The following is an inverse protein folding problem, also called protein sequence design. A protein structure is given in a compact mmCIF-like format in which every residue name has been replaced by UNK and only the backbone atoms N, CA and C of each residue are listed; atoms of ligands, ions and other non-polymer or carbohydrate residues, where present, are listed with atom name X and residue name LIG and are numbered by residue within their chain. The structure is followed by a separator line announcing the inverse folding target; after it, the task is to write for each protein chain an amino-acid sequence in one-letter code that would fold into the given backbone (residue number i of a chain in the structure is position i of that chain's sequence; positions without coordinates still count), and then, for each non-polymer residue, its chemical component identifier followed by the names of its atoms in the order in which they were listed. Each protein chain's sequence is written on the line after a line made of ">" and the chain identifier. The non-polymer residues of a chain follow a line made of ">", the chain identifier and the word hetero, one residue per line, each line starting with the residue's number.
data_IF_699222014892
#
_entry.id   IF_699222014892
#
_cell.length_a   1.000
_cell.length_b   1.000
_cell.length_c   1.000
_cell.angle_alpha   90.00
_cell.angle_beta   90.00
_cell.angle_gamma   90.00
#
_symmetry.space_group_name_H-M   'P 1'
#
loop_
_entity.id
_entity.type
_entity.pdbx_description
1 polymer ?
#
# COMPACT_ATOMS: atom_id res chain seq x y z
N UNK A 1 -0.53 -22.53 -19.51
CA UNK A 1 0.78 -21.39 -18.70
C UNK A 1 0.14 -20.87 -17.78
N UNK A 2 0.83 -20.78 -16.61
CA UNK A 2 0.50 -20.40 -15.53
C UNK A 2 0.29 -19.04 -15.12
N UNK A 3 -0.16 -18.70 -14.14
CA UNK A 3 -0.88 -16.97 -13.64
C UNK A 3 -0.32 -17.46 -12.43
N UNK A 4 0.10 -15.71 -11.34
CA UNK A 4 0.19 -15.40 -10.47
C UNK A 4 -0.70 -14.04 -10.14
N UNK A 5 -1.69 -14.78 -8.90
CA UNK A 5 -2.43 -13.76 -8.11
C UNK A 5 -1.67 -13.34 -7.37
N UNK A 6 -1.69 -11.62 -7.25
CA UNK A 6 -1.22 -10.83 -5.46
C UNK A 6 -2.27 -10.49 -5.27
N UNK A 7 -2.50 -10.58 -4.11
CA UNK A 7 -3.35 -10.05 -3.08
C UNK A 7 -2.32 -9.44 -2.39
N UNK A 8 -2.26 -8.30 -2.59
CA UNK A 8 -1.09 -7.31 -0.73
C UNK A 8 -2.32 -6.79 -0.15
N UNK A 9 -2.39 -7.10 1.02
CA UNK A 9 -3.12 -6.22 2.29
C UNK A 9 -1.94 -5.50 2.54
N UNK A 10 -2.88 -3.45 1.87
CA UNK A 10 -1.66 -2.57 2.27
C UNK A 10 -1.56 -2.53 3.82
N UNK A 11 -0.32 -2.36 4.33
CA UNK A 11 0.02 -2.03 5.41
C UNK A 11 -0.39 -3.35 6.82
N UNK A 12 0.11 -4.39 6.53
CA UNK A 12 -0.77 -5.69 7.38
C UNK A 12 0.49 -6.28 7.55
N UNK A 13 0.78 -5.69 8.82
CA UNK A 13 2.27 -6.51 9.37
C UNK A 13 1.83 -7.52 10.03
N UNK A 14 2.73 -8.50 10.47
CA UNK A 14 3.22 -9.55 11.64
C UNK A 14 3.97 -9.48 12.75
N UNK A 15 4.09 -8.43 13.34
CA UNK A 15 5.15 -8.53 13.83
C UNK A 15 6.01 -7.82 13.82
N UNK A 16 7.38 -6.77 14.98
CA UNK A 16 8.04 -5.86 13.99
C UNK A 16 9.41 -6.05 13.74
N UNK A 17 9.58 -5.73 12.70
CA UNK A 17 11.08 -6.35 11.83
C UNK A 17 12.47 -5.83 12.98
N UNK A 18 14.02 -6.64 12.52
CA UNK A 18 15.15 -7.38 13.84
C UNK A 18 15.33 -5.43 13.68
N UNK A 19 15.23 -4.93 13.08
CA UNK A 19 15.36 -3.05 12.94
C UNK A 19 14.49 -2.15 13.35
N UNK A 20 13.52 -2.44 13.42
CA UNK A 20 12.36 -1.55 13.89
C UNK A 20 12.53 -0.43 15.25
N UNK A 21 13.98 -1.04 16.10
CA UNK A 21 14.32 -0.55 17.12
C UNK A 21 15.39 1.44 16.65
N UNK A 22 15.37 1.14 15.29
CA UNK A 22 15.86 2.26 14.31
C UNK A 22 15.03 2.99 13.97
N UNK A 23 13.99 2.76 13.82
CA UNK A 23 12.35 3.45 13.65
C UNK A 23 11.27 3.69 14.47
N UNK A 24 11.84 3.58 16.15
CA UNK A 24 10.76 3.73 16.86
C UNK A 24 10.15 2.56 17.11
N UNK A 25 9.46 1.60 16.07
CA UNK A 25 8.49 0.83 16.00
C UNK A 25 9.25 -0.63 16.63
N UNK A 26 10.03 -0.45 17.23
CA UNK A 26 10.22 -1.56 18.47
C UNK A 26 9.11 -2.30 19.29
N UNK A 27 8.71 -3.61 19.18
CA UNK A 27 7.01 -3.78 19.49
C UNK A 27 5.80 -4.21 18.82
N UNK A 28 6.04 -3.13 17.75
CA UNK A 28 4.81 -2.92 16.63
C UNK A 28 4.54 -4.26 16.05
N UNK A 29 3.29 -4.53 15.89
CA UNK A 29 2.56 -5.94 15.96
C UNK A 29 1.17 -5.35 14.96
N UNK A 30 1.00 -5.19 13.78
CA UNK A 30 -0.41 -4.94 13.58
C UNK A 30 -1.55 -6.15 13.88
N UNK A 31 -1.09 -7.68 13.36
CA UNK A 31 -1.89 -8.43 13.31
C UNK A 31 -2.36 -8.74 15.07
N UNK A 32 -1.36 -8.97 15.70
CA UNK A 32 -1.29 -9.23 17.05
C UNK A 32 -1.91 -8.33 17.88
N UNK A 33 -1.90 -7.53 17.85
CA UNK A 33 -2.17 -5.98 18.57
C UNK A 33 -3.80 -5.95 18.46
N UNK A 34 -4.05 -5.98 17.00
CA UNK A 34 -5.45 -6.41 16.45
C UNK A 34 -6.34 -6.99 17.15
N UNK A 35 -5.47 -8.47 16.87
CA UNK A 35 -6.08 -9.86 18.10
C UNK A 35 -6.39 -10.08 19.62
N UNK A 36 -5.52 -9.24 20.42
CA UNK A 36 -5.59 -8.62 21.77
C UNK A 36 -6.71 -7.64 21.97
N UNK A 37 -6.58 -6.67 20.82
CA UNK A 37 -7.67 -5.70 21.50
C UNK A 37 -8.93 -6.33 21.29
N UNK A 38 -9.06 -6.99 19.90
CA UNK A 38 -10.73 -7.57 19.75
C UNK A 38 -10.97 -8.58 20.96
N UNK A 39 -9.66 -9.02 21.60
CA UNK A 39 -10.36 -10.63 22.52
C UNK A 39 -11.01 -9.83 23.61
N UNK A 40 -10.22 -8.47 23.84
CA UNK A 40 -10.38 -8.00 25.17
C UNK A 40 -11.41 -7.04 25.31
N UNK A 41 -11.78 -6.28 24.28
CA UNK A 41 -12.92 -5.04 23.62
C UNK A 41 -13.96 -5.50 23.01
N UNK A 42 -15.51 -5.15 23.78
CA UNK A 42 -16.80 -5.67 22.80
C UNK A 42 -16.72 -4.33 21.70
N UNK A 43 -17.49 -4.97 20.45
CA UNK A 43 -17.79 -4.17 18.97
C UNK A 43 -18.80 -2.88 19.76
N UNK A 44 -19.27 -3.50 20.34
CA UNK A 44 -20.75 -2.53 20.61
C UNK A 44 -21.28 -2.72 21.72
N UNK A 45 -21.40 -1.25 22.80
CA UNK A 45 -22.10 -1.16 24.28
C UNK A 45 -22.39 -2.45 24.28
N UNK A 46 -22.26 -3.14 25.39
CA UNK A 46 -23.46 -4.07 25.86
C UNK A 46 -23.26 -5.71 25.23
N UNK A 47 -22.05 -5.59 24.48
CA UNK A 47 -21.68 -6.57 23.74
C UNK A 47 -20.68 -7.77 24.51
N UNK A 48 -20.39 -9.12 24.78
CA UNK A 48 -19.20 -9.27 24.98
C UNK A 48 -17.76 -9.10 24.06
N UNK A 49 -17.10 -8.82 24.04
CA UNK A 49 -15.80 -8.87 23.07
C UNK A 49 -15.66 -10.34 22.18
N UNK A 50 -15.71 -9.82 20.96
CA UNK A 50 -15.58 -11.16 20.13
C UNK A 50 -13.98 -11.03 19.56
N UNK A 51 -13.62 -12.29 19.65
CA UNK A 51 -11.63 -12.48 18.94
C UNK A 51 -12.21 -12.06 17.77
N UNK A 52 -10.73 -11.96 16.63
CA UNK A 52 -10.50 -11.71 15.29
C UNK A 52 -10.91 -13.20 14.70
N UNK A 53 -11.46 -13.06 14.10
CA UNK A 53 -12.30 -14.15 13.08
C UNK A 53 -11.49 -14.09 11.53
N UNK A 54 -10.82 -14.87 10.90
CA UNK A 54 -10.44 -15.19 9.75
C UNK A 54 -9.95 -16.60 9.05
N UNK A 55 -10.97 -17.69 9.10
CA UNK A 55 -11.18 -18.77 8.80
C UNK A 55 -10.44 -19.18 7.86
N UNK A 56 -10.27 -18.27 6.24
CA UNK A 56 -10.13 -18.53 5.15
C UNK A 56 -7.94 -18.21 5.24
N UNK A 57 -8.17 -16.87 5.47
CA UNK A 57 -6.58 -16.36 5.64
C UNK A 57 -5.87 -17.30 6.47
N UNK A 58 -6.48 -17.72 7.95
CA UNK A 58 -5.46 -18.79 8.40
C UNK A 58 -5.41 -20.10 8.06
N UNK A 59 -6.41 -20.66 6.68
CA UNK A 59 -6.27 -21.23 6.08
C UNK A 59 -5.29 -21.83 5.05
N UNK A 60 -4.85 -20.40 4.50
CA UNK A 60 -3.57 -20.15 3.86
C UNK A 60 -2.30 -19.91 4.43
N UNK A 61 -2.57 -20.16 5.82
CA UNK A 61 -1.12 -20.18 6.92
C UNK A 61 -1.08 -18.87 7.02
N UNK A 62 -1.93 -17.76 7.47
CA UNK A 62 -1.66 -16.50 8.45
C UNK A 62 -1.31 -17.08 10.03
N UNK A 63 -2.20 -17.50 10.41
CA UNK A 63 -1.83 -17.77 11.75
C UNK A 63 -0.23 -18.38 12.04
N UNK A 64 0.22 -19.41 11.16
CA UNK A 64 1.62 -20.29 11.56
C UNK A 64 2.30 -19.13 11.35
N UNK A 65 2.31 -18.28 10.05
CA UNK A 65 3.05 -17.44 9.68
C UNK A 65 3.30 -16.39 10.62
N UNK A 66 2.34 -15.63 10.72
CA UNK A 66 2.20 -14.77 12.23
C UNK A 66 3.03 -15.21 14.06
N UNK A 67 2.64 -16.40 13.84
CA UNK A 67 3.24 -17.32 15.25
C UNK A 67 4.85 -17.29 15.02
N UNK A 68 5.07 -17.76 14.00
CA UNK A 68 6.50 -18.03 13.27
C UNK A 68 7.03 -16.57 13.26
N UNK A 69 6.52 -15.64 12.91
CA UNK A 69 7.10 -14.31 13.00
C UNK A 69 7.65 -13.42 14.24
N UNK A 70 6.22 -13.72 15.44
CA UNK A 70 6.33 -13.50 16.14
C UNK A 70 7.38 -14.36 17.80
N UNK A 71 7.71 -15.39 17.13
CA UNK A 71 8.20 -16.38 18.09
C UNK A 71 7.16 -17.02 19.15
N UNK A 72 6.13 -16.36 19.43
CA UNK A 72 4.61 -16.64 20.28
C UNK A 72 3.58 -17.04 19.67
N UNK A 73 2.28 -17.41 20.15
CA UNK A 73 0.92 -17.86 19.36
C UNK A 73 0.69 -16.14 19.83
N UNK A 74 -0.82 -16.38 19.02
CA UNK A 74 -1.67 -14.95 19.06
C UNK A 74 -2.43 -15.31 20.17
N UNK A 75 -2.57 -14.28 20.63
CA UNK A 75 -3.88 -14.16 21.67
C UNK A 75 -4.83 -14.89 21.86
N UNK A 76 -5.61 -15.00 20.18
CA UNK A 76 -6.54 -16.27 20.41
C UNK A 76 -6.53 -16.71 18.24
N UNK A 77 -6.63 -18.09 18.47
CA UNK A 77 -6.64 -18.44 17.07
C UNK A 77 -7.88 -17.91 16.07
N UNK A 78 -7.21 -17.43 14.98
CA UNK A 78 -7.83 -17.28 13.57
C UNK A 78 -9.09 -17.65 12.85
N UNK A 79 -9.57 -18.96 13.43
CA UNK A 79 -10.72 -19.76 13.16
C UNK A 79 -10.98 -20.98 12.08
N UNK A 80 -9.28 -21.13 11.51
CA UNK A 80 -8.71 -22.17 11.21
C UNK A 80 -8.76 -23.59 11.44
N UNK A 81 -8.65 -24.95 11.11
CA UNK A 81 -8.78 -26.32 11.87
C UNK A 81 -7.34 -26.80 11.63
N UNK A 82 -7.22 -26.27 9.88
CA UNK A 82 -5.96 -27.03 9.04
C UNK A 82 -5.31 -26.09 8.19
N UNK A 83 -4.38 -25.70 7.28
CA UNK A 83 -3.38 -24.88 6.77
C UNK A 83 -2.93 -25.72 5.67
N UNK A 84 -3.55 -25.08 4.19
CA UNK A 84 -3.05 -26.15 2.95
C UNK A 84 -2.24 -25.17 2.01
N UNK A 85 -1.68 -24.14 2.01
CA UNK A 85 -0.54 -23.28 1.40
C UNK A 85 0.90 -23.39 2.24
N UNK A 86 1.89 -23.15 1.49
CA UNK A 86 2.92 -22.70 1.96
C UNK A 86 3.51 -21.38 2.74
N UNK A 87 3.69 -21.29 3.94
CA UNK A 87 3.58 -20.23 4.70
C UNK A 87 5.35 -19.86 5.13
N UNK A 88 5.59 -18.08 5.39
CA UNK A 88 6.86 -17.48 6.25
C UNK A 88 6.29 -16.34 6.08
N UNK A 89 7.41 -15.56 6.62
CA UNK A 89 7.00 -14.18 6.43
C UNK A 89 8.68 -13.41 5.95
N UNK A 90 8.18 -12.24 5.37
CA UNK A 90 9.86 -11.49 4.84
C UNK A 90 9.85 -10.31 5.98
N UNK A 91 11.26 -9.95 5.50
CA UNK A 91 11.60 -8.48 6.31
C UNK A 91 12.18 -7.62 4.82
N UNK A 92 12.18 -6.70 5.37
CA UNK A 92 12.35 -5.50 4.48
C UNK A 92 13.89 -4.76 4.86
N UNK A 93 14.44 -5.13 3.34
CA UNK A 93 15.98 -4.19 3.98
C UNK A 93 15.51 -2.80 3.14
N UNK A 94 14.71 -2.09 2.28
CA UNK A 94 14.53 -1.28 2.63
C UNK A 94 14.93 -0.17 3.52
N UNK A 95 14.94 1.14 2.94
CA UNK A 95 15.15 2.18 3.97
C UNK A 95 14.23 3.05 4.23
N UNK A 96 12.95 2.78 3.17
CA UNK A 96 12.12 3.53 3.76
C UNK A 96 10.96 2.08 4.64
N UNK A 97 10.13 2.94 5.20
CA UNK A 97 8.70 2.18 5.49
C UNK A 97 7.60 2.37 5.26
N UNK A 98 7.94 2.74 3.80
CA UNK A 98 6.47 3.08 2.98
C UNK A 98 6.01 2.49 1.38
N UNK A 99 4.60 2.66 1.15
CA UNK A 99 4.19 1.94 -0.14
C UNK A 99 4.77 1.62 -0.94
N UNK A 100 5.83 2.41 -1.37
CA UNK A 100 7.04 2.90 -2.58
C UNK A 100 7.84 1.89 -2.48
N UNK A 101 8.36 1.66 -0.89
CA UNK A 101 9.80 1.10 -0.44
C UNK A 101 9.53 -0.52 -0.32
N UNK A 102 8.16 -0.65 0.51
CA UNK A 102 7.55 -2.37 0.60
C UNK A 102 7.21 -2.85 -1.47
N UNK A 103 6.37 -2.12 -1.97
CA UNK A 103 6.01 -2.42 -3.24
C UNK A 103 7.39 -3.11 -4.10
N UNK A 104 8.32 -1.91 -4.74
CA UNK A 104 9.70 -1.87 -5.22
C UNK A 104 10.18 -3.35 -5.04
N UNK A 105 10.55 -3.46 -3.51
CA UNK A 105 10.85 -4.53 -2.70
C UNK A 105 10.87 -5.83 -3.10
N UNK A 106 9.31 -5.98 -2.76
CA UNK A 106 8.70 -7.14 -3.46
C UNK A 106 9.27 -7.50 -4.81
N UNK A 107 8.89 -6.17 -5.70
CA UNK A 107 9.39 -6.65 -7.25
C UNK A 107 10.55 -6.40 -7.40
N UNK A 108 11.58 -7.16 -6.31
CA UNK A 108 12.96 -7.09 -6.53
C UNK A 108 14.14 -5.81 -6.57
N UNK A 109 13.20 -5.01 -6.30
CA UNK A 109 13.95 -3.73 -6.14
C UNK A 109 13.62 -2.88 -4.92
N UNK A 110 14.95 -3.40 -4.01
CA UNK A 110 14.88 -2.65 -2.53
C UNK A 110 15.28 -1.15 -2.94
N UNK A 111 14.68 -0.57 -2.12
CA UNK A 111 15.07 1.14 -1.67
C UNK A 111 16.21 1.49 -0.91
N UNK A 112 17.79 1.42 -1.62
CA UNK A 112 18.83 1.37 -0.72
C UNK A 112 19.16 2.75 -0.12
N UNK A 113 18.34 3.98 -0.35
CA UNK A 113 18.38 5.39 -0.57
C UNK A 113 17.59 6.14 0.15
N UNK A 114 17.76 6.85 0.76
CA UNK A 114 16.28 7.89 1.84
C UNK A 114 16.03 8.69 1.35
N UNK A 115 14.84 8.67 1.73
CA UNK A 115 13.59 9.72 1.05
C UNK A 115 14.03 10.94 1.67
N UNK A 116 13.35 11.72 0.86
CA UNK A 116 13.21 13.09 1.44
C UNK A 116 11.99 13.45 1.88
N UNK A 117 12.04 13.84 3.25
CA UNK A 117 11.21 14.38 4.03
C UNK A 117 10.79 15.96 4.14
N UNK A 118 9.64 16.78 4.34
CA UNK A 118 9.78 17.78 4.82
C UNK A 118 9.31 17.88 6.18
N UNK A 119 10.24 18.78 7.01
CA UNK A 119 10.10 18.98 8.64
C UNK A 119 8.20 19.24 8.60
N UNK A 120 8.20 19.11 9.88
CA UNK A 120 6.67 19.11 10.56
C UNK A 120 7.02 20.64 11.22
N UNK A 121 7.24 21.81 10.51
CA UNK A 121 6.76 23.03 10.95
C UNK A 121 6.16 23.97 10.36
N UNK A 122 5.91 25.33 10.59
CA UNK A 122 5.52 25.97 10.07
C UNK A 122 6.42 26.44 8.99
N UNK A 123 5.72 26.45 7.28
CA UNK A 123 6.16 26.79 6.70
C UNK A 123 7.67 25.61 5.78
N UNK A 124 7.05 24.64 5.99
CA UNK A 124 7.83 23.46 6.26
C UNK A 124 8.41 23.15 4.65
N UNK A 125 8.28 24.01 3.57
CA UNK A 125 8.77 23.68 2.12
C UNK A 125 10.19 24.65 1.85
N UNK A 126 11.40 24.43 1.47
CA UNK A 126 12.08 25.46 0.97
C UNK A 126 11.98 26.40 0.84
N UNK A 127 12.27 27.66 0.86
CA UNK A 127 11.54 29.26 0.35
C UNK A 127 12.25 28.40 -1.45
N UNK A 128 13.44 28.31 -1.67
CA UNK A 128 13.44 28.73 -2.97
C UNK A 128 12.68 27.49 -3.43
N UNK A 129 12.13 26.38 -3.27
CA UNK A 129 11.16 25.54 -3.98
C UNK A 129 9.89 25.69 -4.44
N UNK A 130 9.13 27.04 -2.86
CA UNK A 130 8.45 27.75 -2.73
C UNK A 130 7.90 28.87 -3.94
N UNK A 131 9.13 29.48 -4.26
CA UNK A 131 9.28 30.16 -5.37
C UNK A 131 9.70 29.74 -6.68
N UNK A 132 9.95 28.99 -6.64
CA UNK A 132 10.27 28.25 -8.20
C UNK A 132 8.88 27.40 -8.73
N UNK A 133 8.22 27.17 -7.78
CA UNK A 133 6.75 26.99 -8.00
C UNK A 133 6.15 27.67 -7.95
N UNK A 134 5.97 29.02 -7.33
CA UNK A 134 5.20 30.08 -8.01
C UNK A 134 5.61 30.98 -9.29
N UNK A 135 6.97 30.97 -9.21
CA UNK A 135 7.50 32.04 -10.90
C UNK A 135 7.27 30.96 -11.89
N UNK A 136 7.38 29.81 -12.26
CA UNK A 136 7.52 28.71 -13.14
C UNK A 136 6.09 28.17 -13.37
N UNK A 137 5.34 27.95 -12.66
CA UNK A 137 3.92 27.73 -12.46
C UNK A 137 2.44 29.05 -12.42
N UNK A 138 3.49 30.02 -12.84
CA UNK A 138 2.91 31.84 -13.16
C UNK A 138 1.64 31.72 -12.01
N UNK A 139 1.85 32.06 -11.14
CA UNK A 139 1.18 31.58 -9.90
C UNK A 139 1.34 33.03 -8.85
N UNK A 140 -0.34 33.66 -8.34
CA UNK A 140 -0.30 34.53 -7.74
C UNK A 140 0.27 34.23 -6.26
N UNK A 141 1.01 33.34 -6.09
CA UNK A 141 1.48 32.47 -4.93
C UNK A 141 1.08 31.41 -4.50
N UNK A 142 1.02 30.92 -2.67
CA UNK A 142 0.74 29.70 -2.54
C UNK A 142 0.22 29.95 -0.92
N UNK A 143 -0.45 28.87 -0.74
CA UNK A 143 -1.59 28.51 0.51
C UNK A 143 -0.70 27.59 0.94
N UNK A 144 -1.28 27.53 2.62
CA UNK A 144 -0.62 26.28 3.11
C UNK A 144 0.98 26.17 3.89
N UNK A 145 1.55 25.42 3.39
CA UNK A 145 3.11 25.51 2.97
C UNK A 145 3.23 24.79 4.65
N UNK A 146 2.53 23.69 4.82
CA UNK A 146 2.68 22.86 6.33
C UNK A 146 2.26 21.34 6.06
N UNK A 147 2.65 20.96 6.89
CA UNK A 147 1.88 19.40 7.14
C UNK A 147 0.07 19.30 7.47
N UNK A 148 -0.40 18.85 7.00
CA UNK A 148 -2.00 18.58 7.38
C UNK A 148 -2.63 17.54 6.87
N UNK A 149 -3.85 16.89 7.45
CA UNK A 149 -4.51 16.38 6.65
C UNK A 149 -5.48 17.21 5.06
N UNK A 150 -5.48 16.37 4.03
CA UNK A 150 -6.25 17.28 2.87
C UNK A 150 -7.79 17.49 2.87
N UNK A 151 -8.17 16.95 3.90
CA UNK A 151 -9.21 17.11 4.37
C UNK A 151 -9.71 18.68 4.74
N UNK A 152 -8.98 18.15 5.71
CA UNK A 152 -8.95 19.87 7.20
C UNK A 152 -8.21 20.94 6.54
N UNK A 153 -7.15 20.57 5.57
CA UNK A 153 -6.83 22.26 4.75
C UNK A 153 -7.19 22.35 3.73
N UNK A 154 -8.32 21.72 2.90
CA UNK A 154 -9.29 21.83 1.68
C UNK A 154 -10.23 23.10 2.81
N UNK A 155 -11.03 22.63 3.68
CA UNK A 155 -12.00 23.45 4.81
C UNK A 155 -11.69 24.86 4.78
N UNK A 156 -10.18 24.72 5.60
CA UNK A 156 -9.70 25.90 6.06
C UNK A 156 -9.01 27.14 5.14
N UNK A 157 -8.71 26.41 4.00
CA UNK A 157 -8.18 27.61 2.51
C UNK A 157 -8.95 27.67 1.75
N UNK A 158 -10.04 26.49 1.46
CA UNK A 158 -10.42 26.50 0.27
C UNK A 158 -11.25 27.95 -0.44
N UNK A 159 -11.78 28.35 0.87
CA UNK A 159 -12.25 29.84 0.63
C UNK A 159 -11.55 30.77 -0.06
N UNK A 160 -10.32 30.81 0.31
CA UNK A 160 -9.14 32.00 0.47
C UNK A 160 -8.67 31.28 -1.20
N UNK A 161 -8.59 29.44 -1.62
CA UNK A 161 -8.07 29.33 -2.72
C UNK A 161 -9.18 29.73 -3.89
N UNK A 162 -9.90 29.68 -4.02
CA UNK A 162 -11.01 30.21 -4.36
C UNK A 162 -11.04 31.71 -5.15
N UNK A 163 -11.11 32.75 -4.34
CA UNK A 163 -10.99 33.97 -4.19
C UNK A 163 -9.67 34.25 -4.82
N UNK A 164 -8.41 33.97 -4.80
CA UNK A 164 -6.91 34.08 -4.67
C UNK A 164 -6.42 33.42 -6.05
N UNK A 165 -6.92 32.67 -6.32
CA UNK A 165 -6.62 31.37 -6.95
C UNK A 165 -4.93 30.92 -6.95
N UNK A 166 -4.80 31.12 -5.36
CA UNK A 166 -3.23 30.30 -5.22
C UNK A 166 -3.62 29.34 -4.56
N UNK A 167 -2.84 28.08 -5.42
CA UNK A 167 -3.15 26.67 -4.76
C UNK A 167 -2.66 26.32 -3.54
N UNK A 168 -3.11 25.49 -2.79
CA UNK A 168 -2.80 24.70 -1.65
C UNK A 168 -1.75 23.61 -1.07
N UNK A 169 -0.63 24.30 -1.44
CA UNK A 169 0.20 23.39 -1.23
C UNK A 169 0.21 22.90 0.36
N UNK A 170 0.66 21.28 0.82
CA UNK A 170 1.11 21.13 1.88
C UNK A 170 1.37 19.61 1.90
N UNK A 171 2.05 19.10 3.30
CA UNK A 171 2.59 17.43 3.07
C UNK A 171 1.96 17.00 3.84
N UNK A 172 2.19 15.62 4.68
CA UNK A 172 2.32 15.03 5.53
C UNK A 172 3.57 13.96 5.89
N UNK A 173 3.33 12.97 6.91
CA UNK A 173 4.04 12.03 7.06
C UNK A 173 5.46 11.09 6.11
N UNK A 174 4.81 11.49 4.89
CA UNK A 174 5.10 10.81 3.83
C UNK A 174 5.72 11.44 3.11
N UNK A 175 6.81 10.50 2.48
CA UNK A 175 7.81 11.79 1.25
C UNK A 175 7.10 12.09 -0.15
N UNK A 176 5.88 13.31 0.01
CA UNK A 176 5.09 14.29 -0.45
C UNK A 176 4.96 15.27 -0.59
N UNK A 177 4.72 15.63 -1.66
CA UNK A 177 3.96 17.31 -2.02
C UNK A 177 2.58 16.94 -2.22
N UNK A 178 2.17 17.71 -1.72
CA UNK A 178 0.74 17.59 -2.41
C UNK A 178 -0.26 18.84 -2.82
N UNK A 179 -1.01 19.38 -3.61
CA UNK A 179 -0.90 20.37 -4.45
C UNK A 179 -2.93 20.31 -4.11
N UNK A 180 -3.56 20.66 -3.70
CA UNK A 180 -4.99 20.99 -3.37
C UNK A 180 -5.83 22.18 -4.49
N UNK A 181 -6.30 22.31 -5.12
CA UNK A 181 -7.22 22.92 -5.79
C UNK A 181 -8.67 22.76 -6.31
N UNK A 182 -9.19 23.79 -6.53
CA UNK A 182 -10.42 23.64 -6.95
C UNK A 182 -11.03 23.57 -8.62
N UNK A 183 -11.37 22.46 -9.00
CA UNK A 183 -11.42 21.93 -9.98
C UNK A 183 -12.00 22.90 -11.38
N UNK A 184 -13.20 23.79 -10.69
CA UNK A 184 -13.93 24.99 -11.64
C UNK A 184 -13.17 26.03 -11.58
N UNK A 185 -12.61 26.85 -10.62
CA UNK A 185 -12.36 27.70 -10.18
C UNK A 185 -10.47 27.98 -10.70
N UNK A 186 -9.85 26.84 -10.59
CA UNK A 186 -8.15 26.78 -10.43
C UNK A 186 -8.43 25.98 -12.05
N UNK A 187 -8.88 25.27 -12.33
CA UNK A 187 -8.91 24.35 -13.47
C UNK A 187 -8.60 22.89 -13.12
N UNK A 188 -9.23 21.83 -13.59
CA UNK A 188 -8.23 20.37 -13.05
C UNK A 188 -7.30 20.59 -14.31
N UNK A 189 -6.62 20.54 -15.33
CA UNK A 189 -6.08 20.29 -16.02
C UNK A 189 -4.86 20.98 -15.42
N UNK A 190 -5.11 22.71 -15.23
CA UNK A 190 -4.04 23.42 -14.89
C UNK A 190 -3.62 22.51 -13.53
N UNK A 191 -4.06 22.29 -12.69
CA UNK A 191 -3.50 21.72 -11.24
C UNK A 191 -2.62 20.57 -11.62
N UNK A 192 -2.87 19.80 -13.01
CA UNK A 192 -2.33 18.45 -13.02
C UNK A 192 -0.71 18.85 -14.06
N UNK A 193 -0.95 20.23 -14.63
CA UNK A 193 0.28 20.53 -15.37
C UNK A 193 1.26 21.43 -13.99
N UNK A 194 0.55 22.22 -13.02
CA UNK A 194 1.27 22.38 -11.67
C UNK A 194 1.49 21.64 -10.84
N UNK A 195 1.47 20.01 -11.21
CA UNK A 195 1.67 18.98 -10.51
C UNK A 195 3.36 18.06 -11.37
N UNK A 196 3.40 18.50 -12.44
CA UNK A 196 3.94 17.75 -13.73
C UNK A 196 5.12 18.40 -13.27
N UNK A 197 5.07 20.29 -13.14
CA UNK A 197 6.26 20.82 -12.81
C UNK A 197 6.79 20.55 -11.15
N UNK A 198 5.97 20.43 -10.57
CA UNK A 198 6.49 20.64 -9.25
C UNK A 198 7.23 19.12 -8.74
N UNK A 199 6.56 18.21 -9.70
CA UNK A 199 7.50 16.75 -9.62
C UNK A 199 9.17 16.73 -9.90
N UNK A 200 9.18 17.77 -10.99
CA UNK A 200 10.47 17.92 -11.60
C UNK A 200 10.84 18.88 -10.31
N UNK A 201 10.88 19.93 -9.83
CA UNK A 201 11.15 20.35 -8.93
C UNK A 201 11.67 19.56 -7.55
N UNK A 202 10.75 19.09 -7.03
CA UNK A 202 11.25 18.40 -5.69
C UNK A 202 11.78 17.20 -5.73
N UNK A 203 12.44 16.80 -7.16
CA UNK A 203 13.55 16.07 -7.30
C UNK A 203 14.84 15.80 -6.79
N UNK A 204 15.52 17.35 -6.54
CA UNK A 204 16.83 17.39 -5.85
C UNK A 204 16.92 17.30 -4.11
N UNK A 205 15.43 17.15 -4.11
CA UNK A 205 14.63 16.88 -2.31
C UNK A 205 14.56 15.39 -2.23
N UNK A 206 14.80 15.04 -3.17
CA UNK A 206 14.44 13.54 -3.23
C UNK A 206 13.36 12.65 -2.93
N UNK A 207 12.07 13.82 -3.28
CA UNK A 207 10.89 13.82 -2.45
C UNK A 207 10.11 12.76 -3.53
N UNK A 208 9.12 11.36 -3.12
CA UNK A 208 8.78 10.45 -4.11
C UNK A 208 7.53 10.95 -4.82
N UNK A 209 7.10 11.59 -4.67
CA UNK A 209 5.26 11.75 -5.32
C UNK A 209 5.07 13.22 -4.84
N UNK A 210 4.49 13.30 -5.79
CA UNK A 210 3.53 14.53 -5.85
C UNK A 210 2.33 14.14 -6.06
N UNK A 211 1.09 14.95 -5.63
CA UNK A 211 -0.14 14.43 -5.83
C UNK A 211 -1.41 15.50 -6.09
N UNK A 212 -1.89 15.75 -7.15
CA UNK A 212 -2.68 16.19 -7.55
C UNK A 212 -4.36 16.09 -6.47
N UNK A 213 -4.74 16.78 -5.52
CA UNK A 213 -5.86 16.84 -4.85
C UNK A 213 -7.00 17.67 -5.24
N UNK A 214 -7.76 17.64 -6.39
CA UNK A 214 -8.98 18.26 -6.73
C UNK A 214 -9.88 18.09 -6.06
N UNK A 215 -10.66 19.31 -5.75
CA UNK A 215 -11.74 19.31 -5.04
C UNK A 215 -12.82 20.57 -5.43
N UNK A 216 -14.41 20.42 -5.30
CA UNK A 216 -15.32 20.98 -5.42
C UNK A 216 -16.02 21.63 -4.38
N UNK A 217 -17.30 22.27 -4.90
CA UNK A 217 -17.78 23.06 -3.54
C UNK A 217 -17.75 24.16 -3.72
N UNK A 218 -18.77 25.04 -2.56
CA UNK A 218 -18.91 26.54 -2.50
C UNK A 218 -18.72 27.03 -1.64
N UNK A 219 -18.53 26.63 0.08
CA UNK A 219 -17.76 26.85 0.87
C UNK A 219 -17.12 26.39 1.97
N UNK A 220 -16.34 26.26 2.72
CA UNK A 220 -15.61 25.26 3.61
C UNK A 220 -17.23 24.34 4.20
N UNK A 221 -18.03 24.16 4.41
CA UNK A 221 -19.12 22.95 4.82
C UNK A 221 -19.09 22.10 3.66
N UNK A 222 -19.19 22.42 2.74
CA UNK A 222 -19.47 21.71 1.35
C UNK A 222 -17.79 21.10 0.39
N UNK A 223 -16.94 21.80 0.52
CA UNK A 223 -15.96 21.19 -0.13
C UNK A 223 -15.90 19.73 0.21
N UNK A 224 -15.54 18.98 -1.28
CA UNK A 224 -15.68 17.47 -1.17
C UNK A 224 -14.39 17.14 -2.02
N UNK A 225 -13.43 16.64 -1.91
CA UNK A 225 -12.54 15.66 -2.65
C UNK A 225 -13.32 15.17 -3.92
N UNK A 226 -12.46 15.32 -5.20
CA UNK A 226 -13.46 14.67 -6.34
C UNK A 226 -11.93 13.08 -6.49
N UNK A 227 -12.63 12.21 -7.49
CA UNK A 227 -12.14 11.37 -8.15
C UNK A 227 -11.25 11.01 -8.90
N UNK A 228 -10.87 12.71 -9.37
CA UNK A 228 -9.63 13.69 -10.22
C UNK A 228 -8.64 13.16 -9.41
N UNK A 229 -8.36 12.94 -8.51
CA UNK A 229 -6.87 12.42 -7.69
C UNK A 229 -6.17 11.95 -9.01
N UNK A 230 -4.57 12.78 -8.96
CA UNK A 230 -3.61 11.74 -9.77
C UNK A 230 -2.24 12.14 -8.98
N UNK A 231 -1.85 10.83 -8.69
CA UNK A 231 0.02 10.94 -8.34
C UNK A 231 0.82 10.16 -9.18
N UNK A 232 2.02 11.52 -8.91
CA UNK A 232 3.16 11.37 -10.16
C UNK A 232 4.08 11.23 -9.03
N UNK A 233 4.83 9.97 -9.59
CA UNK A 233 5.44 9.07 -8.45
C UNK A 233 6.55 9.10 -9.52
N UNK A 234 7.87 9.03 -8.93
CA UNK A 234 9.12 8.29 -9.31
C UNK A 234 9.12 7.24 -9.68
N UNK A 235 9.85 6.94 -10.95
CA UNK A 235 9.64 5.26 -11.51
C UNK A 235 10.92 4.55 -10.16
N UNK A 236 10.45 2.75 -10.32
CA UNK A 236 11.53 2.23 -9.91
C UNK A 236 12.86 2.76 -10.47
N UNK A 237 13.98 2.59 -9.99
CA UNK A 237 15.47 2.82 -10.27
C UNK A 237 15.84 2.07 -10.93
N UNK A 238 15.10 0.15 -10.83
CA UNK A 238 15.46 -0.64 -11.71
C UNK A 238 14.64 -1.44 -12.39
N UNK A 239 14.38 -2.14 -13.48
CA UNK A 239 13.44 -3.24 -13.66
C UNK A 239 12.86 -4.09 -12.86
N UNK A 240 11.88 -3.61 -12.65
CA UNK A 240 10.79 -4.71 -11.85
C UNK A 240 10.55 -6.00 -12.24
N UNK A 241 9.69 -7.08 -11.05
CA UNK A 241 9.38 -8.11 -11.31
C UNK A 241 8.34 -7.69 -12.90
N UNK A 242 7.76 -6.47 -12.11
CA UNK A 242 6.40 -6.14 -13.80
C UNK A 242 7.14 -6.06 -14.90
N UNK A 243 8.27 -5.15 -14.81
CA UNK A 243 9.15 -4.90 -16.63
C UNK A 243 9.40 -6.26 -16.79
N UNK A 244 9.66 -7.24 -15.93
CA UNK A 244 10.28 -8.48 -16.34
C UNK A 244 9.74 -9.19 -16.71
N UNK A 245 8.27 -9.08 -16.27
CA UNK A 245 6.96 -10.17 -17.02
C UNK A 245 6.62 -9.23 -18.19
N UNK A 246 6.37 -8.27 -18.53
CA UNK A 246 6.40 -7.70 -20.02
C UNK A 246 6.86 -7.34 -20.67
N UNK A 247 8.28 -7.44 -20.25
CA UNK A 247 9.82 -7.76 -21.59
C UNK A 247 9.64 -9.36 -21.99
N UNK A 248 8.93 -10.26 -21.03
CA UNK A 248 9.19 -12.04 -21.54
C UNK A 248 8.10 -12.25 -22.30
N UNK A 249 7.27 -11.39 -22.71
CA UNK A 249 5.60 -11.29 -23.65
C UNK A 249 4.36 -11.52 -22.86
N UNK A 250 4.28 -11.43 -21.76
CA UNK A 250 3.37 -11.69 -20.71
C UNK A 250 2.56 -10.36 -20.13
N UNK A 251 1.50 -10.46 -19.30
CA UNK A 251 1.18 -9.36 -18.94
C UNK A 251 0.73 -9.30 -17.42
N UNK A 252 0.50 -8.14 -17.40
CA UNK A 252 0.56 -7.18 -15.94
C UNK A 252 -0.76 -6.80 -15.60
N UNK A 253 -1.70 -7.17 -14.90
CA UNK A 253 -3.36 -6.63 -14.53
C UNK A 253 -2.80 -6.00 -13.20
N UNK A 254 -3.12 -4.43 -13.17
CA UNK A 254 -2.65 -4.17 -12.14
C UNK A 254 -4.09 -3.80 -11.46
N UNK A 255 -4.73 -3.97 -10.35
CA UNK A 255 -6.12 -3.06 -9.35
C UNK A 255 -5.78 -2.51 -8.63
N UNK A 256 -6.64 -1.41 -7.98
CA UNK A 256 -6.34 -0.25 -7.64
C UNK A 256 -5.11 0.10 -7.81
N UNK A 257 -4.57 0.79 -6.50
CA UNK A 257 -3.21 1.76 -6.95
C UNK A 257 -1.95 1.21 -7.27
N UNK A 258 -1.60 0.04 -7.44
CA UNK A 258 -0.51 -0.50 -8.50
C UNK A 258 -0.11 0.20 -9.50
N UNK A 259 -1.07 0.31 -10.51
CA UNK A 259 -0.32 1.54 -11.38
C UNK A 259 0.13 2.28 -10.81
N UNK A 260 -0.65 3.30 -10.11
CA UNK A 260 0.16 4.47 -9.73
C UNK A 260 1.88 4.66 -8.64
N UNK A 261 1.69 3.04 -8.11
CA UNK A 261 2.61 2.95 -7.36
C UNK A 261 4.11 2.56 -8.27
N UNK A 262 3.92 1.80 -9.25
CA UNK A 262 4.59 1.68 -10.33
C UNK A 262 4.69 2.83 -11.13
N UNK A 263 4.43 3.87 -11.19
CA UNK A 263 4.44 5.11 -12.47
C UNK A 263 3.95 4.55 -13.74
N UNK A 264 2.84 3.41 -14.14
CA UNK A 264 2.51 2.84 -14.97
C UNK A 264 3.52 1.77 -15.75
N UNK A 265 4.83 1.90 -15.14
CA UNK A 265 5.65 0.39 -15.90
C UNK A 265 5.23 -0.54 -15.46
N UNK A 266 5.52 -1.17 -16.39
CA UNK A 266 5.46 -2.83 -16.77
C UNK A 266 4.09 -3.29 -16.31
N UNK A 267 2.94 -2.46 -16.46
CA UNK A 267 1.22 -2.85 -16.52
C UNK A 267 0.56 -2.14 -17.88
N UNK A 268 0.15 -3.37 -18.18
CA UNK A 268 -0.54 -3.96 -19.52
C UNK A 268 -2.03 -3.56 -19.63
N UNK A 269 -2.46 -3.77 -18.31
CA UNK A 269 -4.32 -3.35 -18.12
C UNK A 269 -4.11 -2.50 -16.65
N UNK A 270 -5.11 -1.99 -16.42
CA UNK A 270 -5.38 -1.14 -14.97
C UNK A 270 -7.20 -1.48 -15.01
N UNK A 271 -7.58 -1.79 -13.63
CA UNK A 271 -8.54 -2.22 -13.54
C UNK A 271 -8.68 -0.52 -11.92
N UNK A 272 -8.87 0.31 -12.53
CA UNK A 272 -9.01 1.69 -11.53
C UNK A 272 -10.70 1.75 -9.95
N UNK A 273 -10.42 0.96 -8.85
CA UNK A 273 -11.22 0.86 -8.09
C UNK A 273 -10.99 1.35 -6.60
N UNK A 274 -11.86 1.77 -5.88
CA UNK A 274 -11.27 2.22 -4.49
C UNK A 274 -12.53 1.56 -3.68
N UNK A 275 -12.04 1.38 -2.37
CA UNK A 275 -13.21 1.07 -1.39
C UNK A 275 -13.18 -0.36 -1.77
N UNK A 276 -12.63 -1.25 -0.32
CA UNK A 276 -12.41 -2.73 0.00
C UNK A 276 -13.30 -3.47 -0.97
N UNK A 277 -14.76 -3.41 -1.12
CA UNK A 277 -15.64 -4.28 -1.85
C UNK A 277 -15.91 -4.16 -3.54
N UNK A 278 -14.94 -2.95 -3.83
CA UNK A 278 -14.98 -2.97 -5.31
C UNK A 278 -13.27 -3.18 -5.53
N UNK A 279 -12.78 -3.04 -4.61
CA UNK A 279 -11.28 -3.70 -5.11
C UNK A 279 -11.16 -5.49 -4.88
N UNK A 280 -12.23 -5.84 -4.54
CA UNK A 280 -12.67 -7.06 -4.40
C UNK A 280 -13.41 -7.75 -5.65
N UNK A 281 -14.38 -6.52 -6.29
CA UNK A 281 -14.72 -7.17 -7.44
C UNK A 281 -13.80 -6.61 -8.88
N UNK A 282 -13.28 -5.77 -8.41
CA UNK A 282 -12.40 -5.51 -9.40
C UNK A 282 -11.07 -6.43 -9.66
N UNK A 283 -10.62 -7.12 -8.93
CA UNK A 283 -9.80 -8.50 -8.43
C UNK A 283 -10.60 -9.82 -9.12
N UNK A 284 -11.85 -10.25 -8.44
CA UNK A 284 -12.47 -10.70 -9.30
C UNK A 284 -12.51 -10.69 -10.83
N UNK A 285 -13.08 -9.17 -11.54
CA UNK A 285 -12.64 -9.51 -12.79
C UNK A 285 -11.39 -9.24 -13.65
N UNK A 286 -10.29 -8.81 -12.99
CA UNK A 286 -9.31 -8.69 -13.23
C UNK A 286 -8.65 -10.25 -13.61
N UNK A 287 -9.02 -11.50 -12.85
CA UNK A 287 -8.65 -12.71 -12.82
C UNK A 287 -9.36 -13.51 -13.55
N UNK A 288 -10.65 -13.38 -13.76
CA UNK A 288 -11.46 -13.54 -14.82
C UNK A 288 -10.73 -13.05 -16.07
N UNK A 289 -10.23 -12.10 -16.21
CA UNK A 289 -10.07 -11.60 -17.66
C UNK A 289 -8.58 -11.95 -18.29
N UNK A 290 -7.95 -11.99 -17.11
CA UNK A 290 -6.73 -12.55 -16.93
C UNK A 290 -6.17 -14.22 -17.85
N UNK A 291 -5.52 -13.66 -18.93
CA UNK A 291 -5.02 -14.72 -20.23
C UNK A 291 -3.86 -15.79 -19.17
N UNK A 292 -3.54 -16.90 -20.15
CA UNK A 292 -2.36 -17.38 -19.79
C UNK A 292 -0.79 -16.38 -19.30
N UNK A 293 0.17 -16.74 -18.61
CA UNK A 293 1.35 -16.08 -18.49
C UNK A 293 0.97 -14.44 -18.30
N UNK A 294 -0.10 -14.57 -16.75
CA UNK A 294 -0.07 -13.38 -16.36
C UNK A 294 0.23 -12.85 -14.84
N UNK A 295 1.18 -11.64 -14.63
CA UNK A 295 0.40 -11.09 -13.02
C UNK A 295 -0.82 -10.39 -13.02
N UNK A 296 -1.43 -11.21 -12.32
CA UNK A 296 -2.78 -9.61 -11.35
C UNK A 296 -2.35 -9.11 -10.01
N UNK A 297 -1.86 -7.99 -9.88
CA UNK A 297 -1.39 -7.59 -8.64
C UNK A 297 -2.50 -6.71 -8.12
N UNK A 298 -3.34 -6.61 -7.25
CA UNK A 298 -4.19 -5.91 -6.41
C UNK A 298 -3.78 -5.75 -4.67
N UNK A 299 -3.58 -4.18 -4.76
CA UNK A 299 -3.04 -3.40 -3.65
C UNK A 299 -4.92 -3.11 -2.95
N UNK A 300 -5.03 -3.79 -1.72
CA UNK A 300 -5.86 -3.45 -1.00
C UNK A 300 -5.48 -2.37 0.08
N UNK A 301 -5.67 -1.30 -0.50
CA UNK A 301 -5.21 -0.07 0.24
C UNK A 301 -5.80 0.29 1.29
N UNK A 302 -6.88 -0.22 1.35
CA UNK A 302 -8.38 0.71 2.37
C UNK A 302 -7.92 0.38 3.88
N UNK A 303 -7.10 -0.66 4.41
CA UNK A 303 -6.50 -1.25 5.50
C UNK A 303 -5.31 -0.22 6.10
N UNK A 304 -4.57 0.28 4.92
CA UNK A 304 -3.73 1.47 5.47
C UNK A 304 -4.29 2.80 5.84
N UNK A 305 -5.00 3.01 4.50
CA UNK A 305 -5.25 4.45 4.29
C UNK A 305 -6.87 4.90 5.47
N UNK A 306 -7.59 3.59 5.66
CA UNK A 306 -8.99 3.83 5.92
C UNK A 306 -9.16 3.63 7.80
N UNK A 307 -8.05 2.71 8.02
CA UNK A 307 -7.91 2.26 9.41
C UNK A 307 -6.45 2.24 9.85
N UNK A 308 -5.27 2.07 9.60
CA UNK A 308 -3.77 2.03 9.91
C UNK A 308 -3.75 3.85 10.01
N UNK A 309 -3.40 4.40 9.06
CA UNK A 309 -3.59 5.68 9.65
C UNK A 309 -4.04 6.32 10.67
N UNK A 310 -5.60 6.01 10.62
CA UNK A 310 -6.58 6.54 11.89
C UNK A 310 -6.74 5.74 12.91
N UNK A 311 -5.65 5.09 13.00
CA UNK A 311 -5.75 4.20 14.40
C UNK A 311 -6.99 3.78 14.74
N UNK A 312 -7.66 3.04 13.97
CA UNK A 312 -8.53 2.41 13.99
C UNK A 312 -8.92 0.72 14.32
N UNK A 313 -8.21 0.28 15.18
CA UNK A 313 -8.23 -0.69 15.34
C UNK A 313 -9.44 -1.85 15.20
N UNK A 314 -11.02 -1.07 15.82
CA UNK A 314 -11.97 -2.22 15.27
C UNK A 314 -12.07 -2.28 14.11
N UNK A 315 -12.48 -0.91 13.21
CA UNK A 315 -12.64 -0.94 11.74
C UNK A 315 -11.61 -1.87 11.09
N UNK A 316 -10.46 -1.72 11.38
CA UNK A 316 -9.37 -2.74 10.75
C UNK A 316 -9.54 -4.06 10.29
N UNK A 317 -9.87 -4.23 11.70
CA UNK A 317 -10.41 -6.16 12.71
C UNK A 317 -11.31 -6.19 11.68
N UNK A 318 -12.34 -5.52 11.28
CA UNK A 318 -13.89 -5.61 10.99
C UNK A 318 -13.81 -5.86 9.75
N UNK A 319 -12.53 -5.01 8.77
CA UNK A 319 -12.36 -4.82 7.33
C UNK A 319 -11.48 -6.16 6.84
N UNK A 320 -10.68 -6.96 8.13
CA UNK A 320 -9.97 -7.74 7.97
C UNK A 320 -11.01 -8.99 7.57
N UNK A 321 -11.96 -9.33 8.44
CA UNK A 321 -12.94 -10.17 8.75
C UNK A 321 -13.81 -10.00 7.20
N UNK A 322 -14.22 -8.59 6.74
CA UNK A 322 -15.07 -8.59 5.48
C UNK A 322 -14.07 -9.26 4.13
N UNK A 323 -12.88 -9.10 4.52
CA UNK A 323 -11.87 -9.32 3.07
C UNK A 323 -11.79 -10.86 3.09
N UNK A 324 -12.12 -11.80 4.37
CA UNK A 324 -11.73 -12.79 4.42
C UNK A 324 -12.80 -13.63 3.89
N UNK A 325 -14.19 -12.85 4.79
CA UNK A 325 -15.42 -13.69 4.05
C UNK A 325 -15.57 -13.51 2.41
N UNK A 326 -14.89 -12.58 1.70
CA UNK A 326 -14.94 -12.16 0.15
C UNK A 326 -14.32 -13.34 -0.63
N UNK A 327 -12.93 -13.79 0.08
CA UNK A 327 -11.27 -14.34 -0.33
C UNK A 327 -11.95 -15.70 -1.21
N UNK A 328 -12.83 -16.63 -0.78
CA UNK A 328 -13.50 -17.79 -1.13
C UNK A 328 -14.17 -17.09 -3.16
N UNK A 329 -14.49 -16.11 -2.79
CA UNK A 329 -14.75 -15.40 -4.15
C UNK A 329 -13.80 -15.58 -5.32
N UNK A 330 -12.57 -14.72 -4.74
CA UNK A 330 -11.36 -14.93 -5.56
C UNK A 330 -10.92 -16.29 -5.77
N UNK A 331 -10.54 -17.16 -4.80
CA UNK A 331 -10.03 -18.39 -5.14
C UNK A 331 -10.76 -19.54 -5.64
N UNK A 332 -11.73 -19.21 -5.48
CA UNK A 332 -12.76 -19.72 -6.93
C UNK A 332 -12.50 -20.00 -8.12
N UNK A 333 -11.99 -18.14 -8.75
CA UNK A 333 -11.98 -18.29 -10.02
C UNK A 333 -10.41 -18.72 -10.28
N UNK A 334 -9.43 -19.65 -9.48
CA UNK A 334 -8.57 -20.03 -9.67
C UNK A 334 -8.41 -21.30 -10.48
N UNK A 335 -7.23 -21.50 -11.76
CA UNK A 335 -7.08 -22.36 -12.54
C UNK A 335 -6.08 -23.60 -11.58
N UNK A 336 -5.92 -24.71 -11.67
CA UNK A 336 -4.80 -25.54 -11.18
C UNK A 336 -3.69 -25.20 -11.38
N UNK A 337 -3.27 -24.79 -12.16
CA UNK A 337 -1.98 -24.08 -12.29
C UNK A 337 -1.41 -22.64 -11.89
N UNK A 338 -2.27 -21.89 -11.06
CA UNK A 338 -2.18 -20.33 -10.71
C UNK A 338 -1.55 -20.59 -9.41
N UNK A 339 -1.13 -19.45 -9.48
CA UNK A 339 -0.08 -19.44 -7.87
C UNK A 339 -0.81 -18.35 -7.21
N UNK A 340 -1.44 -18.24 -6.29
CA UNK A 340 -1.67 -17.10 -5.36
C UNK A 340 -0.86 -16.64 -4.57
N UNK A 341 -0.48 -15.78 -4.41
CA UNK A 341 0.12 -14.87 -3.04
C UNK A 341 -0.44 -13.93 -2.40
N UNK A 342 -0.70 -14.22 -1.17
CA UNK A 342 -1.47 -13.32 -0.67
C UNK A 342 -0.16 -12.33 0.67
N UNK A 343 0.08 -10.89 1.17
CA UNK A 343 1.04 -10.45 1.40
C UNK A 343 0.92 -8.96 2.07
N UNK A 344 1.44 -7.97 2.29
CA UNK A 344 1.70 -7.13 2.61
C UNK A 344 2.94 -6.36 1.96
N UNK A 345 3.04 -5.22 2.23
CA UNK A 345 3.85 -3.98 1.95
C UNK A 345 5.47 -3.58 3.14
N UNK A 346 3.80 -3.10 4.41
CA UNK A 346 4.65 -2.56 5.53
C UNK A 346 3.45 -3.12 6.34
N UNK A 347 3.93 -2.62 7.59
CA UNK A 347 3.03 -2.36 8.66
C UNK A 347 2.42 -1.23 9.28
N UNK A 348 1.39 -0.90 9.58
CA UNK A 348 0.79 0.18 9.93
C UNK A 348 0.01 0.21 11.54
N UNK A 349 0.50 -0.49 12.17
CA UNK A 349 -0.14 -1.31 13.47
C UNK A 349 -1.47 0.41 14.49
N UNK A 350 -2.60 -0.23 14.17
CA UNK A 350 -3.21 0.97 14.63
C UNK A 350 -3.39 1.18 16.07
N UNK A 351 -2.81 0.55 16.97
CA UNK A 351 -2.50 0.79 18.36
C UNK A 351 -1.06 1.45 18.57
N UNK A 352 -0.27 1.49 17.24
CA UNK A 352 0.94 2.46 17.74
C UNK A 352 1.13 4.10 17.74
N UNK A 353 1.93 4.61 18.01
CA UNK A 353 1.59 5.96 18.41
C UNK A 353 2.26 6.66 16.83
N UNK A 354 1.39 8.19 17.15
CA UNK A 354 1.55 8.87 16.02
C UNK A 354 0.80 8.53 14.91
N UNK A 355 0.54 8.19 13.67
CA UNK A 355 -0.06 8.05 12.44
C UNK A 355 0.93 7.18 11.10
N UNK A 356 2.25 7.12 11.58
CA UNK A 356 2.98 6.91 10.43
C UNK A 356 3.07 4.95 10.86
N UNK A 357 3.68 4.65 9.50
CA UNK A 357 3.95 3.33 9.06
C UNK A 357 4.63 2.82 10.24
N UNK A 358 4.24 1.02 10.40
CA UNK A 358 5.41 0.62 11.46
C UNK A 358 6.34 -0.62 10.62
N UNK A 359 7.59 -0.18 11.05
CA UNK A 359 8.68 -1.38 10.40
C UNK A 359 8.55 -2.58 11.46
N UNK A 360 7.80 -3.66 10.34
CA UNK A 360 7.37 -4.81 10.86
C UNK A 360 7.66 -5.49 9.61
N UNK A 361 7.71 -6.95 10.08
CA UNK A 361 7.65 -8.25 8.91
C UNK A 361 6.30 -8.47 8.40
N UNK A 362 6.29 -8.60 7.43
CA UNK A 362 4.77 -9.61 6.34
C UNK A 362 4.46 -10.34 6.51
N UNK A 363 3.40 -11.09 6.27
CA UNK A 363 3.21 -12.27 5.60
C UNK A 363 3.31 -13.07 4.28
N UNK A 364 3.90 -13.92 4.45
CA UNK A 364 3.83 -14.31 2.85
C UNK A 364 3.53 -15.69 2.43
N UNK A 365 2.19 -16.03 1.83
CA UNK A 365 1.05 -17.28 2.09
C UNK A 365 1.04 -17.74 0.61
N UNK A 366 1.59 -18.37 0.10
CA UNK A 366 1.43 -18.92 -1.45
C UNK A 366 0.74 -20.76 -0.84
N UNK A 367 -0.67 -20.62 -2.24
CA UNK A 367 -1.06 -21.60 -1.98
C UNK A 367 -1.84 -21.80 -3.95
N UNK A 368 -2.32 -22.55 -3.88
CA UNK A 368 -2.73 -23.03 -5.30
C UNK A 368 -1.84 -24.20 -6.07
N UNK A 369 -1.49 -24.25 -7.64
CA UNK A 369 -0.22 -24.65 -8.47
C UNK A 369 -0.07 -25.60 -7.79
N UNK A 370 -0.79 -26.86 -7.10
CA UNK A 370 -0.10 -28.00 -6.11
C UNK A 370 0.40 -27.47 -5.38
N UNK A 371 0.72 -26.68 -4.51
CA UNK A 371 1.74 -26.02 -3.62
C UNK A 371 1.44 -27.04 -1.97
N UNK A 372 2.03 -27.85 -1.46
CA UNK A 372 1.69 -28.76 -0.17
C UNK A 372 1.45 -27.80 0.91
N UNK A 373 1.03 -27.98 1.68
CA UNK A 373 1.06 -27.00 3.42
C UNK A 373 2.37 -27.47 3.74
N UNK A 374 3.45 -26.48 3.90
CA UNK A 374 4.84 -26.15 4.44
C UNK A 374 5.13 -24.83 5.16
N UNK A 375 5.82 -24.99 6.53
CA UNK A 375 6.65 -24.11 6.37
C UNK A 375 7.90 -23.89 5.92
N UNK A 376 8.00 -22.33 5.31
CA UNK A 376 9.13 -22.21 4.38
C UNK A 376 10.04 -21.39 5.27
N UNK A 377 11.43 -21.12 4.77
CA UNK A 377 12.26 -20.44 5.70
C UNK A 377 11.76 -18.97 5.68
N UNK A 378 12.38 -18.57 6.98
CA UNK A 378 11.96 -16.99 6.79
C UNK A 378 12.74 -16.14 5.65
N UNK A 379 12.13 -15.78 4.97
CA UNK A 379 12.74 -14.55 4.02
C UNK A 379 13.59 -13.71 4.42
N UNK A 380 14.41 -13.52 4.22
CA UNK A 380 15.59 -12.13 4.86
C UNK A 380 15.44 -10.66 3.74
N UNK A 381 14.47 -10.72 2.79
CA UNK A 381 14.42 -9.58 2.16
C UNK A 381 12.84 -9.81 1.30
N UNK A 382 11.87 -8.57 0.64
CA UNK A 382 10.52 -8.98 0.41
C UNK A 382 11.04 -8.88 -1.05
N UNK A 383 11.88 -8.96 -1.64
CA UNK A 383 12.67 -9.58 -2.75
C UNK A 383 12.73 -10.87 -3.28
N UNK A 384 12.55 -11.65 -2.03
CA UNK A 384 13.16 -12.84 -2.19
C UNK A 384 11.14 -13.58 -3.23
N UNK A 385 10.59 -12.27 -2.64
CA UNK A 385 9.34 -13.03 -2.90
C UNK A 385 8.95 -12.88 -4.83
N UNK A 386 9.28 -11.59 -4.99
CA UNK A 386 9.77 -11.43 -6.44
C UNK A 386 10.64 -12.10 -7.30
N UNK A 387 11.42 -12.71 -6.45
CA UNK A 387 12.25 -13.76 -7.36
C UNK A 387 12.16 -14.85 -7.32
N UNK A 388 10.69 -15.69 -6.40
CA UNK A 388 10.47 -16.57 -6.05
C UNK A 388 9.12 -16.82 -7.13
N UNK A 389 8.26 -15.77 -7.23
CA UNK A 389 7.69 -15.63 -9.24
C UNK A 389 7.85 -15.25 -10.06
N UNK A 390 9.44 -14.83 -9.68
CA UNK A 390 10.24 -14.59 -11.08
C UNK A 390 10.66 -16.09 -11.85
N UNK A 391 11.13 -17.23 -10.97
CA UNK A 391 11.03 -18.13 -11.09
C UNK A 391 10.01 -19.14 -11.49
N UNK A 392 8.55 -19.05 -10.63
CA UNK A 392 7.88 -20.00 -10.72
C UNK A 392 7.11 -19.35 -12.40
N UNK A 393 7.11 -17.79 -12.67
CA UNK A 393 6.61 -17.31 -13.73
C UNK A 393 7.80 -18.26 -15.01
N UNK A 394 8.80 -18.60 -15.09
CA UNK A 394 9.81 -18.66 -15.92
C UNK A 394 10.72 -17.67 -16.85
N UNK A 395 10.60 -16.52 -16.24
CA UNK A 395 11.04 -14.99 -16.19
C UNK A 395 12.40 -14.77 -15.87
N UNK A 396 12.96 -14.21 -16.67
CA UNK A 396 14.10 -13.76 -16.24
C UNK A 396 14.35 -13.28 -14.54
N UNK A 397 15.35 -13.47 -13.94
CA UNK A 397 15.47 -13.55 -12.42
C UNK A 397 15.60 -11.86 -12.53
N UNK A 398 14.86 -11.79 -11.00
CA UNK A 398 14.70 -10.10 -10.50
C UNK A 398 16.17 -9.81 -10.30
N UNK A 399 16.61 -8.43 -9.93
CA UNK A 399 18.22 -7.79 -9.90
C UNK A 399 18.40 -8.51 -8.01
N UNK A 400 17.37 -8.36 -7.32
CA UNK A 400 17.92 -8.72 -5.82
C UNK A 400 16.61 -10.26 -5.54
N UNK A 401 17.05 -10.70 -4.44
CA UNK A 401 15.90 -11.87 -4.04
C UNK A 401 16.82 -13.10 -3.99
N UNK A 402 16.08 -14.21 -3.14
CA UNK A 402 16.71 -15.48 -3.70
C UNK A 402 15.38 -16.12 -3.55
N UNK A 403 15.16 -17.11 -4.71
CA UNK A 403 13.80 -18.10 -4.70
C UNK A 403 13.72 -19.11 -3.51
N UNK A 404 12.65 -18.80 -3.26
CA UNK A 404 12.34 -20.10 -2.09
C UNK A 404 11.98 -21.29 -2.93
N UNK A 405 11.95 -22.52 -1.74
CA UNK A 405 11.56 -24.12 -2.46
C UNK A 405 10.21 -23.82 -2.00
N UNK A 406 9.24 -23.65 -2.95
CA UNK A 406 8.27 -23.68 -2.72
C UNK A 406 7.37 -25.14 -3.56
N UNK A 407 8.28 -25.64 -4.81
CA UNK A 407 7.53 -26.99 -5.26
C UNK A 407 8.52 -28.24 -4.36
#
# INVERSE_FOLDING_TARGET
>A
MARTIILLLDSFGIGYAHDAEAYGDKGADTLGHICDWLAKNPRRAGEAPKPLHLPHLAEHGLQAAAELSRGEALPAGLGAEHTIGAYTYAQEVSRGKDTLSGHWEISGVPVKFDWGYFPDVPKCFPQELVDAIISQGNLPGVLGECHASGTEIIKELGEEHVRSSKPIIYTSADSVLQIAAHEEAFGLERLYDLCKLAFKLVQPYNIARVIARPFVGTCAADFTRTTNRHDYAVPAPQPTLLDKMVAAGGSVYAVGKIADIFAHRGITKHYAAGGLDKLVDATKQAVADAPDNTIVFTNFVDFDSSYGHRRDIQGYGEALEYFDSRLPEITALLRPDDLLLMTADHGNDPSWSGTDHTREKIPVLFSGAGIECKQLKPMQTFADIGQTIADYMKIEPTLTGTKTDLF
#
